data_IF_109616600611
#
_entry.id   IF_109616600611
#
_cell.length_a   1.000
_cell.length_b   1.000
_cell.length_c   1.000
_cell.angle_alpha   90.00
_cell.angle_beta   90.00
_cell.angle_gamma   90.00
#
_symmetry.space_group_name_H-M   'P 1'
#
loop_
_entity.id
_entity.type
_entity.pdbx_description
1 polymer ?
#
# COMPACT_ATOMS: atom_id res chain seq x y z
N UNK A 1 2.23 13.28 2.73
CA UNK A 1 2.30 12.16 3.46
C UNK A 1 0.82 11.78 3.62
N UNK A 2 0.54 12.72 4.45
CA UNK A 2 -1.21 12.54 5.21
C UNK A 2 -2.15 12.27 4.15
N UNK A 3 -2.47 12.31 3.07
CA UNK A 3 -3.52 12.66 2.13
C UNK A 3 -3.22 11.07 1.55
N UNK A 4 -1.83 10.34 1.45
CA UNK A 4 -1.88 9.80 0.80
C UNK A 4 -2.66 8.01 1.71
N UNK A 5 -1.96 8.12 3.10
CA UNK A 5 -2.59 7.14 3.85
C UNK A 5 -4.14 7.60 3.85
N UNK A 6 -4.87 8.76 4.19
CA UNK A 6 -6.23 8.50 3.90
C UNK A 6 -6.74 7.83 2.86
N UNK A 7 -6.42 8.45 1.61
CA UNK A 7 -6.99 7.83 0.50
C UNK A 7 -6.57 6.31 0.56
N UNK A 8 -5.60 5.81 0.75
CA UNK A 8 -5.48 4.24 0.73
C UNK A 8 -6.12 3.48 1.53
N UNK A 9 -6.77 4.27 2.49
CA UNK A 9 -7.15 3.72 3.59
C UNK A 9 -8.71 3.50 3.49
N UNK A 10 -9.34 4.51 2.34
CA UNK A 10 -10.76 4.71 2.10
C UNK A 10 -11.03 3.77 0.82
N UNK A 11 -10.07 3.63 0.00
CA UNK A 11 -9.96 2.76 -0.87
C UNK A 11 -10.01 1.32 -0.88
N UNK A 12 -8.79 0.86 0.37
CA UNK A 12 -9.37 -0.65 0.89
C UNK A 12 -10.48 -0.92 1.56
N UNK A 13 -10.98 0.07 2.05
CA UNK A 13 -12.56 -0.18 3.08
C UNK A 13 -13.54 -0.24 2.24
N UNK A 14 -13.53 -0.02 0.62
CA UNK A 14 -14.88 0.41 -0.36
C UNK A 14 -14.16 -0.92 -1.24
N UNK A 15 -13.28 -1.91 -1.02
CA UNK A 15 -12.85 -2.72 -2.09
C UNK A 15 -11.92 -2.41 -3.08
N UNK A 16 -11.96 -0.79 -3.21
CA UNK A 16 -10.81 -0.24 -4.51
C UNK A 16 -9.33 -0.70 -4.20
N UNK A 17 -9.07 -2.37 -4.09
CA UNK A 17 -7.98 -2.86 -3.90
C UNK A 17 -6.83 -1.91 -5.45
N UNK A 18 -7.15 -2.29 -6.22
CA UNK A 18 -5.96 -1.80 -7.48
C UNK A 18 -6.02 -0.61 -7.43
N UNK A 19 -7.07 0.39 -7.29
CA UNK A 19 -6.67 1.84 -6.95
C UNK A 19 -5.66 1.99 -6.11
N UNK A 20 -6.02 1.28 -4.94
CA UNK A 20 -4.90 1.61 -3.49
C UNK A 20 -3.32 0.87 -4.12
N UNK A 21 -3.69 0.02 -4.80
CA UNK A 21 -2.38 -0.68 -4.68
C UNK A 21 -1.22 -0.07 -5.83
N UNK A 22 -2.01 1.14 -6.79
CA UNK A 22 -1.09 2.16 -7.44
C UNK A 22 -0.65 3.11 -6.14
N UNK A 23 -1.06 3.31 -5.54
CA UNK A 23 -0.79 4.76 -4.47
C UNK A 23 0.94 4.75 -4.49
N UNK A 24 1.43 3.95 -4.24
CA UNK A 24 3.09 3.53 -3.85
C UNK A 24 3.83 4.56 -5.04
N UNK A 25 3.50 3.91 -6.21
CA UNK A 25 3.84 4.31 -7.48
C UNK A 25 3.66 6.23 -8.01
N UNK A 26 2.45 6.16 -7.16
CA UNK A 26 1.95 7.47 -7.53
C UNK A 26 3.03 8.69 -6.70
N UNK A 27 3.10 8.34 -5.27
CA UNK A 27 3.71 8.57 -4.37
C UNK A 27 5.11 9.29 -4.90
N UNK A 28 5.74 7.79 -5.76
CA UNK A 28 6.94 8.45 -6.01
C UNK A 28 7.37 9.31 -7.61
N UNK A 29 6.46 9.27 -8.19
CA UNK A 29 5.81 10.39 -9.37
C UNK A 29 5.92 11.73 -9.01
N UNK A 30 5.05 11.97 -7.91
CA UNK A 30 5.25 13.20 -6.90
C UNK A 30 6.19 13.59 -6.13
N UNK A 31 7.55 12.81 -6.57
CA UNK A 31 8.94 12.60 -5.28
C UNK A 31 8.21 12.46 -3.76
N UNK A 32 7.14 11.78 -3.76
CA UNK A 32 7.12 11.39 -2.18
C UNK A 32 7.30 10.25 -2.20
N UNK A 33 8.33 10.04 -0.58
CA UNK A 33 8.75 8.38 -0.55
C UNK A 33 7.67 7.43 0.05
N UNK A 34 7.44 6.32 -0.18
CA UNK A 34 6.43 5.18 0.89
C UNK A 34 6.66 5.16 1.58
N UNK A 35 6.20 5.12 2.75
CA UNK A 35 6.35 4.77 3.76
C UNK A 35 5.75 3.61 4.54
N UNK A 36 6.35 3.15 6.16
CA UNK A 36 5.31 1.96 6.35
C UNK A 36 3.93 2.01 6.43
N UNK A 37 2.99 3.19 7.02
CA UNK A 37 2.16 4.06 6.81
C UNK A 37 1.42 3.65 5.54
N UNK A 38 1.97 3.77 4.32
CA UNK A 38 1.42 3.33 3.20
C UNK A 38 1.22 1.85 3.00
N UNK A 39 2.47 1.11 3.28
CA UNK A 39 2.25 -0.26 2.64
C UNK A 39 1.20 -1.22 3.71
N UNK A 40 1.41 -0.81 5.08
CA UNK A 40 0.80 -1.90 6.05
C UNK A 40 -0.72 -1.66 5.62
N UNK A 41 -1.59 -0.95 5.38
CA UNK A 41 -2.98 -0.99 5.21
C UNK A 41 -3.34 -1.86 3.67
N UNK A 42 -2.21 -1.77 2.86
CA UNK A 42 -2.52 -2.46 1.66
C UNK A 42 -2.50 -3.51 1.75
N UNK A 43 -1.18 -4.27 2.66
CA UNK A 43 -0.65 -5.74 2.77
C UNK A 43 -2.02 -6.36 3.77
N UNK A 44 -2.56 -5.59 4.26
CA UNK A 44 -3.66 -6.14 5.14
C UNK A 44 -4.57 -6.32 4.89
N UNK A 45 -5.32 -5.43 3.50
CA UNK A 45 -5.81 -5.60 2.92
C UNK A 45 -6.32 -6.47 1.63
N UNK A 46 -5.18 -6.68 1.45
CA UNK A 46 -4.61 -7.65 0.62
C UNK A 46 -4.92 -9.32 1.35
N UNK A 47 -4.62 -9.17 2.36
CA UNK A 47 -4.85 -10.79 2.92
C UNK A 47 -6.27 -10.82 3.47
N UNK A 48 -6.95 -9.68 3.61
CA UNK A 48 -8.59 -9.66 4.21
C UNK A 48 -9.34 -10.56 2.97
N UNK A 49 -8.85 -10.05 1.79
CA UNK A 49 -9.93 -10.36 0.18
C UNK A 49 -8.64 -11.32 -0.35
N UNK A 50 -7.94 -12.26 0.65
CA UNK A 50 -6.84 -13.36 -0.26
C UNK A 50 -6.32 -13.51 -0.98
N UNK A 51 -5.76 -12.13 -1.44
CA UNK A 51 -4.94 -11.48 -2.57
C UNK A 51 -3.46 -11.77 -1.80
N UNK A 52 -2.97 -13.27 -1.10
CA UNK A 52 -1.77 -13.53 -0.61
C UNK A 52 -0.88 -13.28 -1.34
N UNK A 53 -0.45 -13.68 -2.70
CA UNK A 53 0.70 -13.23 -3.38
C UNK A 53 0.90 -12.48 -3.37
N UNK A 54 0.28 -10.90 -3.66
CA UNK A 54 0.32 -9.75 -3.97
C UNK A 54 0.82 -9.26 -2.17
N UNK A 55 -0.13 -9.63 -1.29
CA UNK A 55 0.53 -9.01 -0.05
C UNK A 55 1.93 -9.70 0.49
N UNK A 56 2.64 -10.95 0.10
CA UNK A 56 3.90 -11.02 0.05
C UNK A 56 4.83 -9.83 -0.87
N UNK A 57 4.36 -9.72 -1.71
CA UNK A 57 4.95 -9.28 -2.81
C UNK A 57 5.57 -7.78 -2.15
N UNK A 58 4.18 -7.41 -1.46
CA UNK A 58 4.38 -5.41 -1.02
C UNK A 58 5.19 -5.93 0.56
N UNK A 59 4.73 -6.50 1.29
CA UNK A 59 6.03 -7.17 1.86
C UNK A 59 7.31 -7.09 1.84
N UNK A 60 7.65 -8.09 0.76
CA UNK A 60 9.09 -7.67 0.48
C UNK A 60 9.63 -6.46 -0.10
N UNK A 61 8.83 -6.13 -0.66
CA UNK A 61 8.79 -4.51 -1.34
C UNK A 61 9.42 -3.55 0.13
N UNK A 62 8.38 -3.65 0.91
CA UNK A 62 8.45 -2.64 2.45
C UNK A 62 9.91 -3.09 3.22
N UNK A 63 10.29 -4.75 2.74
CA UNK A 63 11.64 -5.32 3.83
C UNK A 63 12.72 -4.47 2.73
N UNK A 64 12.85 -4.40 1.39
CA UNK A 64 14.01 -4.19 0.77
C UNK A 64 14.50 -2.08 0.62
N UNK A 65 13.07 -1.79 0.95
CA UNK A 65 13.21 -0.59 1.32
C UNK A 65 13.35 -0.30 3.25
N UNK A 66 13.98 -0.69 3.97
CA UNK A 66 13.77 -1.02 5.35
C UNK A 66 12.86 -0.59 6.02
N UNK A 67 11.44 -0.52 5.80
CA UNK A 67 10.25 -0.17 6.07
C UNK A 67 9.56 -0.81 7.04
N UNK A 68 10.78 -1.66 7.95
CA UNK A 68 9.82 -3.07 8.83
C UNK A 68 10.14 -2.44 10.14
#
# INVERSE_FOLDING_TARGET
VRMYSVMVNGMCKEGLLDEALSIPSKMEENGCTPDAVTYEPLIRALFKNGKNDKAIKFLREMIARGLL
#
